data_IF_748718820856
#
_entry.id   IF_748718820856
#
_cell.length_a   1.000
_cell.length_b   1.000
_cell.length_c   1.000
_cell.angle_alpha   90.00
_cell.angle_beta   90.00
_cell.angle_gamma   90.00
#
_symmetry.space_group_name_H-M   'P 1'
#
loop_
_entity.id
_entity.type
_entity.pdbx_description
1 polymer ?
#
# COMPACT_ATOMS: atom_id res chain seq x y z
N UNK A 1 -2.78 -26.39 -0.08
CA UNK A 1 -1.99 -25.89 1.02
C UNK A 1 -1.32 -24.95 1.23
N UNK A 2 -1.06 -24.30 -0.46
CA UNK A 2 0.45 -23.34 -0.79
C UNK A 2 -0.86 -21.72 -0.40
N UNK A 3 -2.21 -21.84 -0.45
CA UNK A 3 -2.93 -20.64 -0.76
C UNK A 3 -3.34 -19.79 0.70
N UNK A 4 -2.87 -21.05 1.83
CA UNK A 4 -3.33 -20.58 3.12
C UNK A 4 -2.61 -19.50 3.61
N UNK A 5 -0.82 -19.98 3.43
CA UNK A 5 0.09 -19.30 3.87
C UNK A 5 0.31 -18.20 3.21
N UNK A 6 -0.14 -17.69 2.18
CA UNK A 6 0.01 -16.39 1.06
C UNK A 6 -0.88 -15.62 1.47
N UNK A 7 -2.16 -15.43 2.00
CA UNK A 7 -3.21 -14.91 2.61
C UNK A 7 -2.97 -14.27 3.71
N UNK A 8 -2.35 -15.53 4.82
CA UNK A 8 -1.94 -14.98 6.18
C UNK A 8 -0.58 -14.09 6.01
N UNK A 9 0.57 -14.37 4.84
CA UNK A 9 1.55 -13.27 4.79
C UNK A 9 1.05 -11.95 4.12
N UNK A 10 -0.11 -11.92 3.08
CA UNK A 10 -0.52 -10.53 2.92
C UNK A 10 -1.04 -10.21 4.07
N UNK A 11 -2.01 -10.42 4.83
CA UNK A 11 -2.43 -10.06 5.98
C UNK A 11 -1.93 -8.67 6.78
N UNK A 12 -0.85 -9.71 7.32
CA UNK A 12 0.81 -9.37 8.39
C UNK A 12 1.37 -8.33 7.42
N UNK A 13 1.63 -8.23 6.17
CA UNK A 13 2.43 -7.16 5.32
C UNK A 13 1.79 -5.76 5.36
N UNK A 14 0.21 -6.13 5.19
CA UNK A 14 -0.85 -4.62 4.81
C UNK A 14 -0.96 -4.50 6.33
N UNK A 15 -1.08 -5.21 7.38
CA UNK A 15 -1.36 -4.37 8.97
C UNK A 15 -0.16 -3.69 9.35
N UNK A 16 1.53 -4.56 8.76
CA UNK A 16 2.60 -3.71 8.95
C UNK A 16 2.20 -2.40 8.36
N UNK A 17 1.76 -2.74 7.03
CA UNK A 17 2.02 -1.48 5.97
C UNK A 17 1.00 0.01 6.80
N UNK A 18 -0.28 -0.06 7.58
CA UNK A 18 -0.97 0.23 7.60
C UNK A 18 -0.40 1.09 9.08
N UNK A 19 0.07 0.10 9.86
CA UNK A 19 0.77 0.66 11.00
C UNK A 19 2.14 2.05 11.01
N UNK A 20 2.95 1.13 9.56
CA UNK A 20 4.02 1.96 9.18
C UNK A 20 3.53 3.20 8.75
N UNK A 21 2.42 3.33 8.02
CA UNK A 21 2.01 4.69 7.49
C UNK A 21 1.14 5.69 8.56
N UNK A 22 0.52 4.99 9.87
CA UNK A 22 0.21 5.93 10.80
C UNK A 22 1.33 6.56 11.66
N UNK A 23 2.85 5.34 12.18
CA UNK A 23 3.90 5.88 12.59
C UNK A 23 4.70 6.69 11.98
N UNK A 24 4.71 6.48 10.51
CA UNK A 24 5.36 7.97 9.66
C UNK A 24 4.63 9.37 9.66
N UNK A 25 3.59 9.22 10.25
CA UNK A 25 2.27 10.30 10.10
C UNK A 25 2.10 11.26 8.63
N UNK A 26 2.05 10.19 7.45
CA UNK A 26 1.62 10.42 6.27
C UNK A 26 0.30 10.79 5.97
N UNK A 27 0.26 11.50 4.74
CA UNK A 27 -1.32 12.21 4.75
C UNK A 27 -2.23 11.20 4.16
N UNK A 28 -3.33 10.96 4.05
CA UNK A 28 -4.02 9.89 3.92
C UNK A 28 -3.98 9.97 2.24
N UNK A 29 -4.08 10.91 1.40
CA UNK A 29 -3.50 10.55 0.29
C UNK A 29 -2.01 9.68 0.17
N UNK A 30 -1.27 9.91 0.47
CA UNK A 30 0.08 9.35 0.31
C UNK A 30 0.08 7.85 0.87
N UNK A 31 -1.11 7.41 2.14
CA UNK A 31 -1.44 5.80 2.37
C UNK A 31 -1.88 5.41 1.28
N UNK A 32 -2.84 5.89 0.91
CA UNK A 32 -3.61 5.30 0.05
C UNK A 32 -3.65 5.27 -1.30
N UNK A 33 -2.42 5.84 -2.44
CA UNK A 33 -1.65 5.65 -3.40
C UNK A 33 -1.30 4.77 -3.27
N UNK A 34 -0.16 4.86 -2.11
CA UNK A 34 0.82 3.60 -1.97
C UNK A 34 0.40 2.18 -1.69
N UNK A 35 -1.24 2.15 -0.75
CA UNK A 35 -1.25 0.61 -0.63
C UNK A 35 -2.34 0.28 -1.72
N UNK A 36 -2.94 1.43 -2.78
CA UNK A 36 -3.28 1.12 -4.31
C UNK A 36 -2.08 0.34 -5.11
N UNK A 37 -0.81 1.03 -5.09
CA UNK A 37 0.42 0.72 -5.92
C UNK A 37 0.95 -0.57 -4.78
N UNK A 38 0.76 -1.07 -3.48
CA UNK A 38 1.40 -1.67 -2.69
C UNK A 38 0.74 -2.90 -3.04
N UNK A 39 -0.82 -3.11 -2.46
CA UNK A 39 -1.31 -4.38 -2.61
C UNK A 39 -2.27 -5.15 -3.76
N UNK A 40 -2.64 -3.93 -4.48
CA UNK A 40 -3.46 -3.95 -5.20
C UNK A 40 -2.36 -4.59 -7.18
N UNK A 41 -1.31 -3.94 -6.59
CA UNK A 41 -0.94 -3.86 -8.00
C UNK A 41 0.66 -5.06 -8.12
N UNK A 42 1.70 -4.50 -6.68
CA UNK A 42 2.98 -5.05 -6.72
C UNK A 42 2.96 -6.45 -6.30
N UNK A 43 2.00 -6.50 -5.02
CA UNK A 43 1.83 -7.60 -4.19
C UNK A 43 1.58 -9.18 -4.83
N UNK A 44 0.17 -8.87 -5.92
CA UNK A 44 -0.13 -9.82 -7.29
C UNK A 44 1.00 -10.28 -8.02
N UNK A 45 1.89 -9.62 -8.42
CA UNK A 45 3.06 -9.61 -9.25
C UNK A 45 4.09 -10.32 -8.58
N UNK A 46 4.46 -10.55 -7.52
CA UNK A 46 5.20 -11.14 -6.58
C UNK A 46 4.84 -12.59 -6.32
N UNK A 47 3.63 -12.78 -5.82
CA UNK A 47 2.80 -13.48 -5.82
C UNK A 47 2.66 -14.86 -6.67
N UNK A 48 2.43 -14.11 -8.11
CA UNK A 48 2.48 -15.05 -9.76
C UNK A 48 3.65 -15.65 -9.97
N UNK A 49 4.46 -14.42 -10.11
CA UNK A 49 5.32 -14.36 -10.30
C UNK A 49 6.87 -15.30 -9.37
N UNK A 50 6.45 -15.61 -8.42
CA UNK A 50 7.36 -16.79 -7.69
C UNK A 50 7.30 -17.93 -8.14
N UNK A 51 6.67 -18.63 -9.15
CA UNK A 51 7.39 -19.44 -9.89
C UNK A 51 8.01 -19.46 -11.34
N UNK A 52 8.47 -18.21 -11.57
CA UNK A 52 8.63 -17.74 -12.72
C UNK A 52 10.09 -16.01 -12.82
N UNK A 53 10.36 -15.77 -11.92
CA UNK A 53 11.28 -14.97 -11.90
C UNK A 53 12.77 -15.54 -11.69
N UNK A 54 13.48 -16.33 -12.92
CA UNK A 54 14.51 -16.75 -12.59
C UNK A 54 15.48 -15.49 -12.36
N UNK A 55 15.45 -14.33 -12.53
CA UNK A 55 16.54 -13.02 -11.95
C UNK A 55 16.34 -12.71 -11.31
N UNK A 56 15.65 -12.50 -10.05
CA UNK A 56 15.33 -11.39 -9.15
C UNK A 56 16.04 -11.86 -7.29
N UNK A 57 17.17 -12.75 -7.06
CA UNK A 57 18.15 -13.23 -6.07
C UNK A 57 17.24 -12.48 -5.00
N UNK A 58 16.77 -11.33 -4.99
CA UNK A 58 16.39 -10.17 -3.35
C UNK A 58 15.12 -11.17 -3.41
N UNK A 59 14.70 -11.28 -4.08
CA UNK A 59 13.11 -11.96 -3.96
C UNK A 59 13.00 -13.75 -3.58
N UNK A 60 14.20 -14.09 -3.69
CA UNK A 60 14.10 -15.75 -3.31
C UNK A 60 15.12 -15.86 -2.18
N UNK A 61 14.72 -16.34 -1.17
CA UNK A 61 12.93 -16.66 -0.65
C UNK A 61 11.89 -15.35 -0.66
N UNK A 62 10.89 -15.27 -1.15
CA UNK A 62 10.42 -14.20 -0.59
C UNK A 62 9.71 -14.13 0.97
N UNK A 63 10.55 -13.68 1.56
CA UNK A 63 10.48 -13.59 3.14
C UNK A 63 9.71 -11.92 3.63
N UNK A 64 8.85 -12.68 4.70
CA UNK A 64 7.81 -11.21 5.11
C UNK A 64 8.92 -10.30 5.32
N UNK A 65 10.33 -10.26 5.73
CA UNK A 65 10.74 -8.95 6.13
C UNK A 65 11.00 -8.81 4.67
N UNK A 66 11.21 -8.58 3.65
CA UNK A 66 11.29 -8.19 2.57
C UNK A 66 10.47 -7.31 1.49
N UNK A 67 8.92 -8.16 1.54
CA UNK A 67 7.73 -7.38 1.58
C UNK A 67 7.78 -6.27 2.52
N UNK A 68 7.90 -6.08 4.13
CA UNK A 68 7.62 -4.73 4.79
C UNK A 68 8.65 -3.93 3.99
N UNK A 69 9.87 -4.13 3.79
CA UNK A 69 10.39 -3.37 3.38
C UNK A 69 10.08 -2.32 1.89
N UNK A 70 9.21 -3.50 1.07
CA UNK A 70 8.60 -2.86 -0.03
C UNK A 70 7.90 -1.97 0.47
N UNK A 71 6.89 -2.88 1.21
CA UNK A 71 5.67 -1.63 1.78
C UNK A 71 6.26 0.19 2.42
N UNK A 72 7.33 -0.14 2.86
CA UNK A 72 7.68 0.80 3.08
C UNK A 72 8.40 1.83 1.98
N UNK A 73 9.03 1.78 0.90
CA UNK A 73 9.31 1.80 -0.04
C UNK A 73 8.11 2.11 -0.75
N UNK A 74 7.00 1.72 -0.97
CA UNK A 74 5.77 2.08 -1.51
C UNK A 74 5.78 3.67 -0.83
N UNK A 75 5.14 3.49 0.63
CA UNK A 75 5.33 5.10 1.10
C UNK A 75 5.57 5.84 1.27
N UNK A 76 7.27 5.20 1.03
CA UNK A 76 8.43 6.56 0.29
C UNK A 76 7.93 7.04 -0.91
N UNK A 77 8.19 6.22 -2.14
CA UNK A 77 7.22 6.45 -3.76
C UNK A 77 6.27 7.55 -3.71
N UNK A 78 5.36 6.84 -2.27
CA UNK A 78 3.98 7.62 -2.54
C UNK A 78 3.86 8.88 -1.88
N UNK A 79 4.63 9.35 -0.98
CA UNK A 79 5.57 10.60 -0.28
C UNK A 79 5.96 11.70 -1.39
N UNK A 80 7.22 10.80 -1.92
CA UNK A 80 7.82 11.49 -3.30
C UNK A 80 6.56 11.82 -4.30
N UNK A 81 5.82 11.73 -4.38
CA UNK A 81 4.58 12.14 -5.75
C UNK A 81 3.75 13.29 -5.06
N UNK A 82 3.53 12.90 -3.47
CA UNK A 82 1.85 13.96 -3.07
C UNK A 82 3.19 14.66 -2.05
N UNK A 83 4.01 14.97 -1.57
CA UNK A 83 3.69 15.65 -0.40
C UNK A 83 5.38 16.60 -1.09
N UNK A 84 5.02 18.09 -0.30
CA UNK A 84 5.65 18.76 -0.37
C UNK A 84 7.26 18.64 0.06
N UNK A 85 7.04 18.19 1.69
CA UNK A 85 8.65 17.28 1.77
C UNK A 85 8.24 15.95 1.98
N UNK A 86 8.52 15.28 0.87
CA UNK A 86 8.80 13.95 1.36
C UNK A 86 9.53 13.13 2.03
N UNK A 87 9.02 11.76 3.07
CA UNK A 87 9.58 11.07 3.61
C UNK A 87 11.33 10.90 3.35
N UNK A 88 12.65 10.67 4.31
CA UNK A 88 13.82 10.75 4.41
C UNK A 88 14.02 9.39 4.28
N UNK A 89 15.01 8.41 3.80
CA UNK A 89 15.43 7.52 4.16
C UNK A 89 15.85 7.17 5.36
N UNK A 90 16.03 7.86 5.71
CA UNK A 90 16.85 7.80 7.35
C UNK A 90 15.17 7.76 8.40
N UNK A 91 14.43 8.18 7.78
CA UNK A 91 12.82 8.25 8.86
C UNK A 91 12.11 6.26 8.67
N UNK A 92 12.81 6.04 7.15
CA UNK A 92 11.86 4.94 7.14
C UNK A 92 12.90 3.74 7.70
N UNK A 93 14.10 3.77 7.80
CA UNK A 93 15.58 3.42 8.38
C UNK A 93 15.20 3.20 10.06
N UNK A 94 14.75 4.20 10.45
CA UNK A 94 14.76 4.03 12.00
C UNK A 94 13.45 3.10 12.28
N UNK A 95 12.11 3.54 11.08
CA UNK A 95 10.93 2.67 11.21
C UNK A 95 11.68 1.35 11.28
N UNK A 96 11.87 0.40 10.30
CA UNK A 96 12.37 -0.16 9.68
C UNK A 96 13.37 -1.38 10.89
N UNK A 97 14.28 -0.77 11.62
CA UNK A 97 14.80 -0.91 13.05
C UNK A 97 14.28 -1.38 14.08
N UNK A 98 13.39 -0.27 14.35
CA UNK A 98 12.70 -0.61 15.38
C UNK A 98 11.00 -1.93 14.93
N UNK A 99 10.48 -1.88 13.78
CA UNK A 99 9.54 -2.68 14.02
C UNK A 99 10.21 -4.36 12.90
N UNK A 100 10.89 -4.09 12.24
CA UNK A 100 10.93 -5.85 11.52
C UNK A 100 12.71 -6.03 12.37
N UNK A 101 11.94 -6.54 13.03
CA UNK A 101 13.43 -7.85 13.78
C UNK A 101 14.17 -9.11 13.00
N UNK A 102 13.37 -9.61 12.23
CA UNK A 102 14.11 -10.24 11.57
C UNK A 102 15.38 -9.95 10.23
N UNK A 103 15.41 -8.91 10.07
CA UNK A 103 16.60 -8.11 9.22
C UNK A 103 16.89 -7.38 9.20
N UNK A 104 18.24 -6.53 9.86
CA UNK A 104 18.32 -5.66 9.68
C UNK A 104 18.74 -4.84 8.34
N UNK A 105 18.47 -3.92 8.21
CA UNK A 105 18.25 -2.95 6.97
C UNK A 105 19.25 -2.20 7.05
N UNK A 106 20.57 -1.46 6.09
CA UNK A 106 20.97 -0.82 5.68
C UNK A 106 20.13 0.54 5.27
N UNK A 107 21.00 1.72 5.09
CA UNK A 107 20.31 2.97 4.43
C UNK A 107 20.48 2.54 3.03
N UNK A 108 21.59 1.74 2.33
CA UNK A 108 22.05 1.10 1.45
C UNK A 108 20.74 -0.16 0.91
N UNK A 109 20.27 -0.68 1.72
CA UNK A 109 19.34 -1.40 0.97
C UNK A 109 17.61 -0.58 0.71
N UNK A 110 17.83 0.60 1.23
CA UNK A 110 16.32 1.33 1.01
C UNK A 110 17.12 2.00 -0.51
N UNK A 111 18.46 2.18 -0.33
CA UNK A 111 18.57 3.18 -1.74
C UNK A 111 18.97 2.13 -3.01
N UNK A 112 19.15 0.57 -2.50
CA UNK A 112 20.14 -0.32 -3.35
C UNK A 112 19.66 -0.51 -4.58
N UNK A 113 20.80 -0.32 -5.76
CA UNK A 113 20.47 -0.71 -7.06
C UNK A 113 19.21 -2.47 -7.04
N UNK A 114 19.69 -3.46 -6.86
CA UNK A 114 19.02 -4.60 -6.49
C UNK A 114 17.64 -4.77 -6.24
N UNK A 115 17.53 -3.43 -5.00
CA UNK A 115 15.97 -3.26 -4.78
C UNK A 115 15.34 -2.51 -5.45
N UNK A 116 16.14 -1.75 -5.98
CA UNK A 116 15.82 -0.66 -7.11
C UNK A 116 15.17 -1.17 -8.27
N UNK A 117 16.39 -2.06 -8.88
CA UNK A 117 16.07 -2.66 -9.88
C UNK A 117 14.49 -3.69 -10.29
N UNK A 118 15.00 -4.79 -8.68
CA UNK A 118 13.57 -5.51 -8.98
C UNK A 118 11.83 -4.38 -8.74
N UNK A 119 12.67 -3.26 -8.13
CA UNK A 119 10.73 -2.84 -7.84
C UNK A 119 10.75 -1.72 -9.11
N UNK A 120 12.37 -1.58 -10.15
CA UNK A 120 11.54 -0.70 -11.53
C UNK A 120 11.39 -1.90 -12.30
N UNK A 121 11.84 -3.03 -12.42
CA UNK A 121 10.96 -4.32 -13.51
C UNK A 121 9.75 -4.24 -13.20
N UNK A 122 9.37 -3.90 -11.77
CA UNK A 122 7.69 -4.37 -11.64
C UNK A 122 7.06 -2.76 -12.25
N UNK A 123 7.65 -1.75 -11.97
CA UNK A 123 7.45 -0.87 -12.53
C UNK A 123 6.95 -0.45 -13.95
N UNK A 124 7.96 -1.25 -14.25
CA UNK A 124 7.83 -1.59 -16.23
C UNK A 124 7.19 -2.40 -16.40
N UNK A 125 6.80 -3.50 -15.96
CA UNK A 125 5.73 -4.15 -15.95
C UNK A 125 4.26 -3.84 -15.42
N UNK A 126 4.41 -2.80 -15.11
CA UNK A 126 3.21 -1.43 -14.66
C UNK A 126 3.24 -0.25 -15.65
N UNK A 127 3.99 -0.33 -16.62
CA UNK A 127 4.01 0.50 -17.72
C UNK A 127 4.34 2.16 -16.67
N UNK A 128 4.81 2.01 -15.54
CA UNK A 128 5.18 2.97 -14.85
C UNK A 128 4.10 3.76 -14.52
N UNK A 129 2.82 2.81 -14.35
CA UNK A 129 1.50 3.39 -13.77
C UNK A 129 1.56 3.06 -12.24
N UNK A 130 1.75 4.25 -11.32
CA UNK A 130 2.25 4.56 -9.95
C UNK A 130 0.32 4.16 -9.41
N UNK A 131 -0.47 4.55 -10.69
CA UNK A 131 -2.30 4.41 -10.13
C UNK A 131 -2.42 5.78 -9.08
N UNK A 132 -1.92 6.72 -9.37
CA UNK A 132 -2.26 8.31 -8.46
C UNK A 132 -3.63 8.77 -9.39
N UNK A 133 -3.95 8.33 -10.20
CA UNK A 133 -5.42 9.01 -10.85
C UNK A 133 -6.62 8.39 -10.39
N UNK A 134 -6.73 7.11 -10.03
CA UNK A 134 -7.71 5.78 -9.48
C UNK A 134 -7.54 5.48 -8.32
N UNK A 135 -7.34 6.12 -7.31
CA UNK A 135 -7.49 5.68 -6.00
C UNK A 135 -8.68 6.06 -5.05
N UNK A 136 -9.10 4.73 -4.70
CA UNK A 136 -10.65 4.80 -3.97
C UNK A 136 -10.69 6.15 -2.77
N UNK A 137 -9.86 6.20 -2.34
CA UNK A 137 -9.06 7.20 -1.16
C UNK A 137 -10.08 8.68 -1.79
N UNK A 138 -9.73 8.80 -2.85
CA UNK A 138 -10.11 10.37 -3.80
C UNK A 138 -11.40 10.10 -4.20
N UNK A 139 -11.81 9.16 -4.89
CA UNK A 139 -13.56 9.27 -4.86
C UNK A 139 -14.31 8.72 -3.60
N UNK A 140 -14.00 8.72 -2.55
CA UNK A 140 -14.25 8.43 -1.26
C UNK A 140 -14.54 10.29 -0.69
N UNK A 141 -13.24 10.78 -0.54
CA UNK A 141 -13.38 11.91 -0.48
C UNK A 141 -13.98 13.06 -1.41
N UNK A 142 -14.11 12.99 -2.21
CA UNK A 142 -15.51 13.68 -3.63
C UNK A 142 -16.76 13.60 -3.35
N UNK A 143 -16.96 11.93 -2.97
CA UNK A 143 -18.37 11.81 -2.71
C UNK A 143 -18.64 12.19 -1.03
N UNK A 144 -17.85 12.38 -0.14
CA UNK A 144 -18.31 12.77 1.36
C UNK A 144 -18.65 13.76 1.08
N UNK A 145 -17.78 14.59 0.32
CA UNK A 145 -17.70 16.40 0.20
C UNK A 145 -18.91 16.20 -0.75
N UNK A 146 -19.65 15.92 -1.81
CA UNK A 146 -20.28 16.39 -2.75
C UNK A 146 -21.85 15.68 -1.33
N UNK A 147 -21.82 14.57 -0.68
CA UNK A 147 -22.92 13.92 0.26
C UNK A 147 -23.19 15.09 1.26
N UNK A 148 -21.98 15.91 1.84
CA UNK A 148 -22.52 16.90 2.70
C UNK A 148 -23.09 18.15 1.91
N UNK A 149 -22.44 18.13 1.05
CA UNK A 149 -23.93 19.59 0.26
C UNK A 149 -25.32 19.02 0.19
N UNK A 150 -25.64 17.79 -0.09
CA UNK A 150 -26.63 17.46 -0.68
C UNK A 150 -27.42 16.79 0.49
N UNK A 151 -27.15 16.68 1.63
CA UNK A 151 -27.77 15.57 2.28
C UNK A 151 -27.40 16.02 3.97
N UNK A 152 -28.40 16.11 4.61
CA UNK A 152 -28.41 16.71 6.24
C UNK A 152 -27.01 15.14 7.03
N UNK A 153 -27.18 14.46 6.46
CA UNK A 153 -26.54 12.87 6.94
C UNK A 153 -25.24 13.28 6.50
N UNK A 154 -25.00 13.57 5.78
CA UNK A 154 -23.48 13.63 5.28
C UNK A 154 -22.67 14.71 6.04
N UNK A 155 -23.17 15.88 7.00
CA UNK A 155 -22.65 16.52 7.82
C UNK A 155 -22.42 15.36 8.95
N UNK A 156 -22.97 14.26 9.20
CA UNK A 156 -22.78 13.42 10.63
C UNK A 156 -21.43 12.35 10.15
N UNK A 157 -21.39 12.41 8.63
CA UNK A 157 -20.18 11.62 8.46
C UNK A 157 -18.50 11.69 8.76
N UNK A 158 -18.12 10.98 9.45
CA UNK A 158 -16.09 11.32 9.52
C UNK A 158 -15.80 10.66 8.73
N UNK A 159 -14.84 11.22 7.90
CA UNK A 159 -14.11 11.02 7.29
C UNK A 159 -12.92 10.01 7.80
N UNK A 160 -12.53 9.70 8.89
CA UNK A 160 -11.47 9.17 9.62
C UNK A 160 -12.34 7.84 9.87
N UNK A 161 -13.15 7.13 10.74
CA UNK A 161 -14.44 6.74 10.03
C UNK A 161 -14.17 5.73 8.90
N UNK A 162 -14.60 6.59 7.83
CA UNK A 162 -14.56 5.97 6.31
C UNK A 162 -12.87 5.51 5.99
N UNK A 163 -12.17 6.02 6.46
CA UNK A 163 -10.48 5.68 6.59
C UNK A 163 -10.50 4.56 7.25
N UNK A 164 -10.88 4.07 8.47
CA UNK A 164 -11.06 2.89 8.94
C UNK A 164 -11.33 2.01 8.67
N UNK A 165 -12.49 2.25 7.47
CA UNK A 165 -13.65 1.06 6.93
C UNK A 165 -12.69 1.15 5.50
N UNK A 166 -11.98 2.09 5.25
CA UNK A 166 -10.59 1.82 4.52
C UNK A 166 -9.73 0.63 4.71
N UNK A 167 -9.35 0.73 5.66
CA UNK A 167 -8.12 0.08 6.23
C UNK A 167 -8.60 -1.49 6.37
N UNK A 168 -9.64 -2.38 7.08
CA UNK A 168 -10.42 -2.77 6.96
C UNK A 168 -10.69 -3.95 5.82
N UNK A 169 -10.96 -2.98 4.90
CA UNK A 169 -11.88 -3.50 3.29
C UNK A 169 -10.13 -3.66 2.76
N UNK A 170 -8.93 -3.41 3.13
CA UNK A 170 -7.32 -3.68 2.32
C UNK A 170 -7.05 -4.60 3.39
N UNK A 171 -6.91 -4.74 4.47
CA UNK A 171 -6.85 -5.72 5.53
C UNK A 171 -7.41 -7.30 5.13
N UNK A 172 -8.59 -7.17 4.71
CA UNK A 172 -9.72 -8.38 4.20
C UNK A 172 -9.88 -8.89 2.97
N UNK A 173 -8.67 -8.58 2.08
CA UNK A 173 -8.73 -8.93 1.18
C UNK A 173 -10.00 -8.70 0.30
N UNK A 174 -10.90 -8.10 0.39
CA UNK A 174 -12.40 -7.52 0.04
C UNK A 174 -12.24 -6.89 -0.88
N UNK A 175 -11.22 -5.89 -1.04
CA UNK A 175 -10.83 -5.35 -1.73
C UNK A 175 -10.78 -5.95 -3.12
N UNK A 176 -9.98 -7.07 -3.63
CA UNK A 176 -9.00 -8.04 -4.70
C UNK A 176 -10.21 -8.55 -4.90
N UNK A 177 -10.94 -9.06 -4.73
CA UNK A 177 -12.56 -10.05 -5.35
C UNK A 177 -13.63 -9.57 -5.11
N UNK A 178 -14.00 -8.31 -4.93
CA UNK A 178 -15.27 -7.77 -4.87
C UNK A 178 -14.94 -6.30 -5.79
N UNK A 179 -13.85 -6.12 -5.87
CA UNK A 179 -13.85 -4.30 -6.10
C UNK A 179 -12.86 -4.11 -7.10
N UNK A 180 -13.38 -5.07 -8.38
CA UNK A 180 -12.12 -4.80 -9.36
C UNK A 180 -11.87 -2.80 -9.68
N UNK A 181 -12.37 -2.39 -9.31
CA UNK A 181 -12.72 -1.10 -9.49
C UNK A 181 -12.11 -0.02 -8.22
N UNK A 182 -11.67 1.36 -8.10
CA UNK A 182 -11.82 2.53 -6.82
C UNK A 182 -13.41 2.32 -7.17
N UNK A 183 -13.86 2.93 -7.10
CA UNK A 183 -15.57 3.49 -8.08
C UNK A 183 -16.11 2.88 -7.01
N UNK A 184 -16.80 1.50 -7.01
CA UNK A 184 -17.28 0.60 -6.05
C UNK A 184 -16.95 0.53 -4.67
N UNK A 185 -15.42 0.46 -4.71
CA UNK A 185 -15.09 0.17 -3.25
C UNK A 185 -15.50 1.67 -2.76
N UNK A 186 -14.70 2.70 -3.02
CA UNK A 186 -15.65 4.08 -2.29
C UNK A 186 -16.82 4.16 -1.85
N UNK A 187 -18.05 3.74 -3.17
CA UNK A 187 -19.30 3.50 -3.03
C UNK A 187 -20.00 2.21 -1.80
N UNK A 188 -19.52 1.40 -1.48
CA UNK A 188 -19.70 0.27 -0.92
C UNK A 188 -19.34 0.91 0.58
N UNK A 189 -18.41 1.94 0.89
CA UNK A 189 -17.98 2.43 2.15
C UNK A 189 -19.79 3.90 2.79
N UNK A 190 -19.79 3.99 2.18
CA UNK A 190 -21.31 5.19 2.20
C UNK A 190 -21.91 4.14 2.12
N UNK A 191 -22.79 3.05 1.70
CA UNK A 191 -23.53 2.35 1.37
C UNK A 191 -23.91 1.81 2.43
N UNK A 192 -22.95 1.70 3.35
CA UNK A 192 -22.81 0.57 4.79
C UNK A 192 -23.72 1.25 5.81
#
# INVERSE_FOLDING_TARGET
MTNDLSSNARIRVLDFFIQSAQQLEVPPIVKYTALSFFAERFFPIIFRSSQDITGHWLLQPVRESNLQLFALIAIWISSKIHDTRPLTIQKLKTLADKIIHEQHYTIRDFAEAPLMTSLFSILKVLNFDIGTSDIAYRLLEDLLIQLKEVATIGAHLNLEVCMDIMDLLYEKEETTTLYNSPHPLAASILAR
#
